data_IF_345420865140
#
_entry.id   IF_345420865140
#
_cell.length_a   1.000
_cell.length_b   1.000
_cell.length_c   1.000
_cell.angle_alpha   90.00
_cell.angle_beta   90.00
_cell.angle_gamma   90.00
#
_symmetry.space_group_name_H-M   'P 1'
#
loop_
_entity.id
_entity.type
_entity.pdbx_description
1 polymer ?
#
# COMPACT_ATOMS: atom_id res chain seq x y z
N UNK A 1 -27.61 4.81 -1.76
CA UNK A 1 -26.31 4.85 -0.69
C UNK A 1 -25.36 4.97 -1.64
N UNK A 2 -24.40 6.36 -1.76
CA UNK A 2 -23.41 6.93 -2.75
C UNK A 2 -22.19 6.29 -1.87
N UNK A 3 -21.44 5.06 -2.16
CA UNK A 3 -20.12 4.35 -1.68
C UNK A 3 -19.20 5.13 -2.60
N UNK A 4 -18.18 6.36 -1.61
CA UNK A 4 -17.13 7.13 -2.62
C UNK A 4 -16.20 6.49 -1.71
N UNK A 5 -15.07 5.45 -2.79
CA UNK A 5 -14.05 4.51 -2.61
C UNK A 5 -12.76 5.73 -2.63
N UNK A 6 -12.71 6.25 -1.74
CA UNK A 6 -11.69 7.26 -1.84
C UNK A 6 -10.30 6.51 -2.05
N UNK A 7 -9.93 6.03 -3.86
CA UNK A 7 -8.41 5.61 -3.83
C UNK A 7 -7.24 6.33 -3.91
N UNK A 8 -5.89 5.77 -2.76
CA UNK A 8 -4.94 6.21 -3.55
C UNK A 8 -4.25 5.73 -4.07
N UNK A 9 -3.27 5.97 -4.20
CA UNK A 9 -1.69 5.39 -4.76
C UNK A 9 -0.77 6.27 -4.49
N UNK A 10 0.21 5.48 -4.04
CA UNK A 10 1.73 5.64 -3.44
C UNK A 10 2.84 6.01 -4.77
N UNK A 11 3.39 7.35 -4.49
CA UNK A 11 4.93 7.20 -4.93
C UNK A 11 5.90 7.43 -4.17
N UNK A 12 6.95 6.37 -4.51
CA UNK A 12 8.32 6.64 -3.56
C UNK A 12 9.27 7.20 -4.45
N UNK A 13 9.97 8.18 -4.38
CA UNK A 13 10.81 8.84 -5.37
C UNK A 13 12.22 9.36 -5.35
N UNK A 14 13.28 8.98 -5.48
CA UNK A 14 14.95 9.43 -5.49
C UNK A 14 15.20 9.71 -6.41
N UNK A 15 16.57 9.68 -6.40
CA UNK A 15 17.62 9.72 -7.32
C UNK A 15 18.03 9.00 -8.75
N UNK A 16 17.26 7.26 -8.53
CA UNK A 16 17.59 6.30 -9.31
C UNK A 16 16.60 5.66 -9.98
N UNK A 17 15.20 6.58 -9.21
CA UNK A 17 13.91 6.71 -10.12
C UNK A 17 12.93 6.82 -9.29
N UNK A 18 11.58 5.79 -9.34
CA UNK A 18 10.52 6.00 -8.89
C UNK A 18 10.26 4.51 -8.90
N UNK A 19 9.36 3.79 -7.56
CA UNK A 19 8.80 2.84 -7.13
C UNK A 19 6.88 3.41 -6.95
N UNK A 20 6.29 2.89 -7.55
CA UNK A 20 4.83 3.06 -7.28
C UNK A 20 3.72 2.29 -7.10
N UNK A 21 3.07 2.13 -5.87
CA UNK A 21 2.45 1.42 -5.19
C UNK A 21 0.48 1.61 -5.86
N UNK A 22 0.08 0.76 -6.52
CA UNK A 22 -1.18 0.52 -6.68
C UNK A 22 -1.75 1.97 -8.04
N UNK A 23 -0.89 2.52 -8.57
CA UNK A 23 -1.45 3.50 -9.38
C UNK A 23 -2.54 3.53 -10.26
N UNK A 24 -3.18 4.53 -9.73
CA UNK A 24 -4.72 4.86 -10.61
C UNK A 24 -5.05 5.64 -11.87
N UNK A 25 -4.16 6.64 -11.73
CA UNK A 25 -3.51 7.73 -13.01
C UNK A 25 -2.58 8.21 -12.38
N UNK A 26 -2.05 9.31 -13.57
CA UNK A 26 -1.02 9.38 -13.52
C UNK A 26 -1.00 11.15 -13.62
N UNK A 27 -1.19 12.02 -12.74
CA UNK A 27 -1.49 13.61 -12.87
C UNK A 27 -1.25 14.27 -13.81
N UNK A 28 -2.24 14.68 -15.00
CA UNK A 28 -1.70 15.33 -16.26
C UNK A 28 -0.54 16.57 -16.24
N UNK A 29 -0.47 17.51 -15.07
CA UNK A 29 0.34 18.10 -15.03
C UNK A 29 1.67 17.93 -13.84
N UNK A 30 1.49 16.66 -13.70
CA UNK A 30 3.23 16.10 -13.17
C UNK A 30 3.68 15.75 -14.00
N UNK A 31 5.44 15.69 -14.24
CA UNK A 31 6.12 15.18 -15.45
C UNK A 31 5.69 13.58 -14.78
N UNK A 32 6.09 12.48 -15.62
CA UNK A 32 6.46 11.10 -15.17
C UNK A 32 7.86 10.81 -14.47
N UNK A 33 7.67 10.17 -13.43
CA UNK A 33 9.07 10.16 -12.81
C UNK A 33 10.33 9.85 -13.99
N UNK A 34 11.19 10.34 -13.56
CA UNK A 34 12.57 9.82 -14.22
C UNK A 34 13.49 8.94 -13.86
N UNK A 35 14.38 8.32 -14.41
CA UNK A 35 15.37 7.12 -13.86
C UNK A 35 14.99 5.61 -14.42
N UNK A 36 14.68 4.63 -13.45
CA UNK A 36 14.03 3.65 -13.22
C UNK A 36 12.77 3.51 -12.42
N UNK A 37 11.51 3.27 -13.21
CA UNK A 37 9.96 3.08 -12.55
C UNK A 37 10.08 1.84 -12.05
N UNK A 38 9.92 0.93 -10.85
CA UNK A 38 9.04 0.15 -10.76
C UNK A 38 7.77 -0.01 -10.20
N UNK A 39 7.01 -0.62 -10.79
CA UNK A 39 5.23 -1.01 -9.83
C UNK A 39 4.97 -1.99 -9.32
N UNK A 40 4.40 -1.23 -8.75
CA UNK A 40 4.18 -2.65 -7.93
C UNK A 40 2.26 -3.23 -7.27
N UNK A 41 1.92 -3.95 -7.27
CA UNK A 41 0.25 -4.04 -7.02
C UNK A 41 0.38 -4.86 -5.58
N UNK A 42 0.04 -4.12 -4.61
CA UNK A 42 -0.27 -5.15 -3.25
C UNK A 42 -1.28 -6.09 -3.27
N UNK A 43 -2.13 -6.30 -4.18
CA UNK A 43 -2.70 -7.02 -3.87
C UNK A 43 -3.56 -7.64 -5.38
N UNK A 44 -3.91 -8.95 -5.95
CA UNK A 44 -4.59 -9.30 -7.18
C UNK A 44 -5.77 -8.24 -7.81
N UNK A 45 -6.02 -7.41 -6.79
CA UNK A 45 -7.48 -6.87 -7.56
C UNK A 45 -6.40 -5.40 -7.60
N UNK A 46 -5.49 -5.15 -7.73
CA UNK A 46 -4.99 -3.87 -7.65
C UNK A 46 -4.38 -3.49 -9.09
N UNK A 47 -4.58 -3.94 -10.33
CA UNK A 47 -4.45 -3.67 -11.76
C UNK A 47 -4.27 -2.48 -12.24
N UNK A 48 -5.09 -1.66 -11.38
CA UNK A 48 -5.95 -0.26 -11.82
C UNK A 48 -4.99 0.12 -13.06
N UNK A 49 -4.06 1.29 -12.59
CA UNK A 49 -3.25 1.96 -14.37
C UNK A 49 -1.90 1.02 -14.06
N UNK A 50 -1.51 0.23 -13.58
CA UNK A 50 -0.31 -0.85 -13.77
C UNK A 50 -0.04 -0.73 -14.97
N UNK A 51 -0.42 -1.44 -15.85
CA UNK A 51 0.14 -1.67 -16.90
C UNK A 51 0.21 -0.62 -18.10
N UNK A 52 -0.52 0.20 -18.39
CA UNK A 52 -0.80 1.76 -18.42
C UNK A 52 0.66 2.46 -18.11
N UNK A 53 0.82 2.67 -16.81
CA UNK A 53 1.94 3.16 -16.77
C UNK A 53 3.14 3.02 -16.81
N UNK A 54 2.93 1.19 -16.48
CA UNK A 54 4.51 0.25 -17.42
C UNK A 54 4.69 0.59 -18.27
N UNK A 55 3.88 0.87 -19.98
CA UNK A 55 3.82 1.05 -20.76
C UNK A 55 4.88 2.86 -20.92
N UNK A 56 3.46 3.36 -20.53
CA UNK A 56 4.16 5.00 -20.63
C UNK A 56 5.58 5.32 -19.94
N UNK A 57 5.84 4.65 -19.26
CA UNK A 57 6.92 4.62 -18.01
C UNK A 57 8.39 4.21 -18.26
N UNK A 58 8.16 2.85 -19.65
CA UNK A 58 8.96 1.89 -20.01
C UNK A 58 9.45 1.43 -18.44
N UNK A 59 8.59 1.42 -17.55
CA UNK A 59 8.81 1.16 -16.33
C UNK A 59 8.39 -0.82 -15.83
N UNK A 60 8.80 -1.11 -14.92
CA UNK A 60 8.58 -2.69 -14.38
C UNK A 60 7.60 -3.26 -13.18
N UNK A 61 6.98 -4.15 -14.05
CA UNK A 61 6.07 -4.53 -12.79
C UNK A 61 6.73 -5.56 -12.45
N UNK A 62 6.87 -5.37 -10.53
CA UNK A 62 7.48 -5.84 -9.67
C UNK A 62 6.91 -6.68 -8.18
N UNK A 63 7.17 -7.72 -7.68
CA UNK A 63 6.68 -8.06 -6.16
C UNK A 63 7.92 -7.43 -5.57
N UNK A 64 9.12 -7.68 -6.19
CA UNK A 64 10.32 -6.74 -5.38
C UNK A 64 11.11 -5.52 -5.36
N UNK A 65 10.05 -4.36 -5.47
CA UNK A 65 10.54 -3.35 -5.30
C UNK A 65 12.08 -2.99 -4.47
N UNK A 66 12.81 -2.06 -5.21
CA UNK A 66 14.02 -1.55 -4.79
C UNK A 66 13.64 -1.04 -3.10
N UNK A 67 14.59 -1.23 -2.28
CA UNK A 67 14.81 -0.69 -0.44
C UNK A 67 13.41 -0.89 0.21
N UNK A 68 12.49 -1.86 -0.49
CA UNK A 68 11.01 -1.92 0.21
C UNK A 68 10.96 -3.45 0.57
N UNK A 69 10.82 -4.02 1.57
CA UNK A 69 10.96 -5.51 2.28
C UNK A 69 9.33 -6.15 2.32
N UNK A 70 9.16 -7.00 1.47
CA UNK A 70 7.87 -7.49 0.72
C UNK A 70 7.36 -8.03 2.17
N UNK A 71 6.22 -8.33 2.70
CA UNK A 71 5.52 -8.64 4.11
C UNK A 71 4.07 -9.25 3.31
N UNK A 72 4.45 -10.44 3.41
CA UNK A 72 3.09 -11.10 2.90
C UNK A 72 1.81 -10.83 4.01
N UNK A 73 0.22 -11.15 3.33
CA UNK A 73 -0.90 -10.77 4.38
C UNK A 73 -2.02 -11.88 4.06
N UNK A 74 -1.77 -13.00 4.01
CA UNK A 74 -2.59 -14.25 3.83
C UNK A 74 -3.97 -13.78 4.79
N UNK A 75 -5.14 -13.70 4.07
CA UNK A 75 -6.06 -13.76 4.88
C UNK A 75 -6.93 -12.60 4.63
N UNK A 76 -6.41 -11.28 3.97
CA UNK A 76 -6.67 -10.34 3.19
C UNK A 76 -7.00 -10.69 1.50
N UNK A 77 -7.50 -9.73 0.89
CA UNK A 77 -7.58 -9.78 -0.74
C UNK A 77 -6.39 -10.95 -1.39
N UNK A 78 -6.50 -11.50 -2.20
CA UNK A 78 -5.57 -12.85 -3.10
C UNK A 78 -4.00 -12.14 -3.22
N UNK A 79 -3.73 -12.70 -3.00
CA UNK A 79 -1.98 -12.02 -3.06
C UNK A 79 -0.94 -10.80 -2.56
N UNK A 80 -2.43 -10.36 -1.33
CA UNK A 80 -1.83 -9.32 -0.63
C UNK A 80 -0.39 -8.94 0.22
N UNK A 81 -0.14 -7.87 0.06
CA UNK A 81 1.56 -7.67 0.39
C UNK A 81 1.56 -6.15 0.61
N UNK A 82 1.93 -5.68 2.23
CA UNK A 82 2.25 -4.93 2.32
C UNK A 82 3.90 -4.80 2.21
N UNK A 83 4.70 -3.36 2.01
CA UNK A 83 5.65 -3.02 1.43
C UNK A 83 6.49 -2.45 2.65
N UNK A 84 7.76 -2.47 3.26
CA UNK A 84 7.81 -1.91 4.20
C UNK A 84 9.43 -0.90 3.89
N UNK A 85 9.53 0.10 3.85
CA UNK A 85 10.99 0.58 3.80
C UNK A 85 11.74 1.30 4.82
N UNK A 86 12.79 0.53 5.44
CA UNK A 86 13.41 0.55 6.55
C UNK A 86 14.31 1.70 7.32
N UNK A 87 14.77 2.75 6.04
CA UNK A 87 15.47 3.60 6.19
C UNK A 87 14.13 4.76 6.47
N UNK A 88 12.89 4.92 6.10
CA UNK A 88 12.21 6.06 6.02
C UNK A 88 11.12 5.90 7.06
N UNK A 89 11.13 4.34 7.91
CA UNK A 89 10.01 3.52 9.02
C UNK A 89 8.76 3.95 8.18
N UNK A 90 8.73 3.58 6.85
CA UNK A 90 7.36 3.71 6.33
C UNK A 90 6.71 2.29 5.41
N UNK A 91 5.74 1.90 6.38
CA UNK A 91 4.36 0.90 5.92
C UNK A 91 3.85 1.58 4.32
N UNK A 92 3.28 0.51 3.31
CA UNK A 92 2.63 0.51 1.99
C UNK A 92 2.12 -0.32 2.45
N UNK A 93 0.54 -0.45 3.13
CA UNK A 93 -0.61 -1.37 2.64
C UNK A 93 -1.48 -1.23 1.90
N UNK A 94 -2.19 -2.52 0.97
CA UNK A 94 -3.15 -2.75 0.35
C UNK A 94 -4.23 -2.47 0.92
N UNK A 95 -5.43 -3.20 0.81
CA UNK A 95 -6.75 -3.42 1.02
C UNK A 95 -6.98 -3.96 2.85
N UNK A 96 -5.89 -4.72 3.12
CA UNK A 96 -5.52 -5.08 4.28
C UNK A 96 -5.82 -4.30 5.66
N UNK A 97 -5.93 -2.70 5.36
CA UNK A 97 -5.86 -1.29 6.20
C UNK A 97 -6.61 -0.66 5.86
N UNK A 98 -7.42 0.20 6.35
CA UNK A 98 -8.89 1.34 5.68
C UNK A 98 -7.99 2.62 6.41
N UNK A 99 -7.91 2.97 5.82
CA UNK A 99 -8.14 4.92 6.89
C UNK A 99 -8.93 5.91 6.28
N UNK A 100 -9.81 5.69 5.88
CA UNK A 100 -11.21 6.34 5.47
C UNK A 100 -11.50 7.84 6.25
N UNK A 101 -10.93 8.85 6.28
CA UNK A 101 -11.22 10.14 7.18
C UNK A 101 -12.60 10.45 6.89
N UNK A 102 -13.58 10.81 8.06
CA UNK A 102 -12.97 10.77 9.41
C UNK A 102 -12.81 9.53 10.44
N UNK A 103 -13.42 8.13 9.53
CA UNK A 103 -13.62 7.24 10.06
C UNK A 103 -11.95 6.92 10.58
N UNK A 104 -11.47 5.84 11.75
CA UNK A 104 -10.01 5.49 12.45
C UNK A 104 -10.22 4.84 11.53
N UNK A 105 -8.50 4.20 11.76
CA UNK A 105 -7.83 3.02 10.91
C UNK A 105 -8.77 1.74 11.46
N UNK A 106 -9.05 0.88 10.41
CA UNK A 106 -9.50 -0.39 10.67
C UNK A 106 -9.06 -1.27 9.37
N UNK A 107 -9.47 -2.40 10.09
CA UNK A 107 -9.35 -3.76 8.88
C UNK A 107 -10.12 -3.76 7.77
N UNK A 108 -9.73 -4.53 6.81
CA UNK A 108 -10.17 -5.01 5.65
C UNK A 108 -11.80 -5.32 6.36
N UNK A 109 -12.96 -5.07 5.85
CA UNK A 109 -14.45 -5.52 6.21
C UNK A 109 -14.49 -7.19 6.07
N UNK A 110 -14.83 -8.14 6.75
CA UNK A 110 -14.58 -9.62 6.72
C UNK A 110 -14.91 -9.98 5.21
N UNK A 111 -16.41 -9.28 4.71
CA UNK A 111 -16.74 -9.57 3.51
C UNK A 111 -16.20 -9.85 2.33
N UNK A 112 -14.55 -9.19 2.15
CA UNK A 112 -14.01 -8.81 1.61
C UNK A 112 -12.39 -9.82 1.94
N UNK A 113 -12.40 -10.54 3.15
CA UNK A 113 -11.14 -10.93 3.18
C UNK A 113 -11.77 -12.42 2.75
N UNK A 114 -10.27 -13.10 2.35
CA UNK A 114 -10.13 -14.74 2.02
C UNK A 114 -10.32 -15.70 3.28
N UNK A 115 -9.48 -14.85 4.84
CA UNK A 115 -9.78 -15.62 5.88
C UNK A 115 -9.47 -14.74 7.04
N UNK A 116 -10.77 -13.72 7.33
CA UNK A 116 -10.55 -12.78 8.60
C UNK A 116 -10.02 -13.31 9.92
N UNK A 117 -9.73 -14.37 10.34
CA UNK A 117 -8.92 -14.44 11.25
C UNK A 117 -7.08 -14.69 11.27
N UNK A 118 -7.67 -15.57 9.98
CA UNK A 118 -6.12 -15.40 9.48
C UNK A 118 -5.56 -14.03 8.90
N UNK A 119 -5.86 -12.56 8.48
CA UNK A 119 -6.17 -11.77 8.35
C UNK A 119 -5.30 -11.22 9.57
N UNK A 120 -5.73 -10.80 10.87
CA UNK A 120 -5.88 -10.58 11.95
C UNK A 120 -4.23 -11.01 12.53
N UNK A 121 -4.01 -12.38 12.44
CA UNK A 121 -2.51 -13.10 12.25
C UNK A 121 -1.43 -12.39 11.96
N UNK A 122 -1.84 -12.30 10.42
CA UNK A 122 -0.73 -11.41 9.36
C UNK A 122 -0.43 -10.13 9.44
N UNK A 123 -1.34 -9.50 10.19
CA UNK A 123 -1.02 -7.88 10.69
C UNK A 123 -0.57 -7.76 11.84
N UNK A 124 -0.38 -8.93 13.21
CA UNK A 124 0.34 -9.21 14.13
C UNK A 124 1.50 -9.07 13.67
N UNK A 125 2.04 -9.32 12.76
CA UNK A 125 3.69 -9.31 12.44
C UNK A 125 4.24 -7.95 11.71
N UNK A 126 3.45 -6.94 11.63
CA UNK A 126 3.77 -5.67 11.45
C UNK A 126 4.27 -5.29 12.66
N UNK A 127 3.72 -5.69 13.86
CA UNK A 127 4.16 -4.97 15.31
C UNK A 127 5.90 -5.44 15.54
N UNK A 128 6.58 -5.86 14.54
CA UNK A 128 7.72 -6.47 14.86
C UNK A 128 8.56 -5.52 14.06
N UNK A 129 7.64 -4.71 13.26
CA UNK A 129 8.65 -3.46 12.84
C UNK A 129 8.54 -1.95 13.30
N UNK A 130 9.89 -1.14 12.85
CA UNK A 130 9.43 0.35 13.31
C UNK A 130 9.22 1.50 12.14
N UNK A 131 7.63 1.03 12.41
CA UNK A 131 6.82 1.84 11.81
C UNK A 131 6.27 3.40 12.11
N UNK A 132 6.72 4.49 11.49
CA UNK A 132 6.27 5.90 11.33
C UNK A 132 5.23 6.20 11.03
N UNK A 133 5.19 5.99 9.67
CA UNK A 133 4.39 6.36 8.06
C UNK A 133 3.64 5.08 7.87
N UNK A 134 2.28 5.66 7.63
CA UNK A 134 1.64 4.04 6.50
C UNK A 134 0.88 4.95 5.39
N UNK A 135 1.27 4.39 4.60
CA UNK A 135 0.17 4.87 3.36
C UNK A 135 -0.43 3.47 2.55
N UNK A 136 -1.69 4.08 2.38
CA UNK A 136 -2.81 2.80 2.23
C UNK A 136 -3.48 3.12 0.77
N UNK A 137 -3.87 1.70 0.20
CA UNK A 137 -4.45 1.99 -1.20
C UNK A 137 -6.29 3.16 -0.92
N UNK A 138 -6.77 2.98 0.19
CA UNK A 138 -7.77 3.42 0.24
C UNK A 138 -7.77 4.53 1.61
N UNK A 139 -7.99 5.89 1.31
CA UNK A 139 -7.57 6.39 2.76
C UNK A 139 -6.42 7.52 2.82
N UNK A 140 -6.73 8.45 3.55
CA UNK A 140 -5.38 8.75 3.59
C UNK A 140 -4.23 8.44 4.67
N UNK A 141 -2.95 8.87 4.46
CA UNK A 141 -1.92 8.56 5.02
C UNK A 141 -1.72 8.79 6.48
N UNK A 142 -0.86 7.86 6.92
CA UNK A 142 -0.65 7.85 8.43
C UNK A 142 0.46 8.66 8.20
N UNK A 143 1.13 10.31 8.88
CA UNK A 143 2.45 10.71 8.47
C UNK A 143 3.45 10.35 9.88
N UNK A 144 2.83 9.70 10.89
CA UNK A 144 3.65 10.13 12.35
C UNK A 144 2.74 9.46 12.97
N UNK A 145 3.09 8.63 14.09
CA UNK A 145 2.50 7.30 15.29
C UNK A 145 2.20 6.10 14.79
N UNK A 146 2.48 5.97 13.04
CA UNK A 146 1.73 4.50 12.11
C UNK A 146 2.35 3.55 13.37
N UNK A 147 3.24 3.14 14.04
CA UNK A 147 3.47 1.84 15.43
C UNK A 147 2.42 1.78 16.27
N UNK A 148 1.89 3.30 16.98
CA UNK A 148 1.01 3.01 18.21
C UNK A 148 -0.43 2.88 17.12
N UNK A 149 -1.10 3.72 16.34
CA UNK A 149 -1.90 3.43 15.11
C UNK A 149 -2.28 1.68 15.01
N UNK A 150 -1.07 1.18 14.58
CA UNK A 150 -1.23 -0.20 14.74
C UNK A 150 -1.48 -1.07 15.75
N UNK A 151 -0.96 -0.59 16.86
CA UNK A 151 -1.00 -1.56 17.98
C UNK A 151 -2.52 -1.39 18.70
N UNK A 152 -2.51 0.19 18.65
CA UNK A 152 -4.00 0.23 19.06
C UNK A 152 -5.50 -0.34 18.28
N UNK A 153 -5.65 -0.54 17.03
CA UNK A 153 -5.70 -1.45 16.85
C UNK A 153 -5.98 -3.03 16.21
N UNK A 154 -4.84 -3.46 16.85
CA UNK A 154 -4.83 -5.02 16.94
C UNK A 154 -4.74 -5.61 18.04
N UNK A 155 -4.52 -4.56 19.27
CA UNK A 155 -4.60 -5.33 20.44
C UNK A 155 -5.63 -4.75 21.59
#
# INVERSE_FOLDING_TARGET
PACKAELWSTCFGDTQGAVLFDPIDWPHDTPPPQGLVQIVRTNANHDRACEALALKTQGKITAQPREFSPILLPGAGEGETAFFHPSTRTLVVGDALIHLSPQPLMLLPEKYCTNPTQLKSSLSQLLGYSIERIFFAHGAPILQDGQDKLRSLLT
#
